data_IF_632021239509
#
_entry.id   IF_632021239509
#
_cell.length_a   1.000
_cell.length_b   1.000
_cell.length_c   1.000
_cell.angle_alpha   90.00
_cell.angle_beta   90.00
_cell.angle_gamma   90.00
#
_symmetry.space_group_name_H-M   'P 1'
#
loop_
_entity.id
_entity.type
_entity.pdbx_description
1 polymer ?
#
# COMPACT_ATOMS: atom_id res chain seq x y z
N UNK A 1 -18.13 10.66 -12.11
CA UNK A 1 -16.40 10.07 -12.10
C UNK A 1 -15.51 11.07 -12.92
N UNK A 2 -15.52 11.86 -11.98
CA UNK A 2 -14.29 13.01 -12.50
C UNK A 2 -13.11 12.50 -13.74
N UNK A 3 -13.02 12.88 -14.49
CA UNK A 3 -11.99 12.55 -15.63
C UNK A 3 -10.32 12.98 -14.91
N UNK A 4 -10.48 14.35 -14.13
CA UNK A 4 -9.57 14.43 -13.64
C UNK A 4 -8.50 13.74 -12.34
N UNK A 5 -9.77 12.86 -11.56
CA UNK A 5 -9.41 12.22 -10.04
C UNK A 5 -8.83 10.98 -11.00
N UNK A 6 -9.09 10.21 -11.89
CA UNK A 6 -8.69 8.94 -12.73
C UNK A 6 -7.46 9.29 -13.54
N UNK A 7 -7.34 10.39 -13.89
CA UNK A 7 -6.27 11.01 -14.66
C UNK A 7 -4.76 10.82 -13.81
N UNK A 8 -5.08 11.19 -13.07
CA UNK A 8 -3.85 11.49 -11.52
C UNK A 8 -4.19 10.14 -10.63
N UNK A 9 -5.18 9.89 -10.76
CA UNK A 9 -4.92 8.13 -9.57
C UNK A 9 -4.35 7.34 -9.96
N UNK A 10 -4.59 6.36 -11.46
CA UNK A 10 -4.05 5.86 -11.96
C UNK A 10 -2.88 5.30 -12.33
N UNK A 11 -2.30 6.76 -12.74
CA UNK A 11 -0.31 6.65 -13.15
C UNK A 11 -0.03 6.69 -11.53
N UNK A 12 -0.32 6.87 -10.80
CA UNK A 12 0.06 7.13 -9.10
C UNK A 12 -0.02 5.96 -8.63
N UNK A 13 -1.17 4.79 -8.91
CA UNK A 13 -0.74 3.55 -8.26
C UNK A 13 0.00 2.37 -9.22
N UNK A 14 -0.05 2.74 -10.44
CA UNK A 14 1.17 1.99 -10.99
C UNK A 14 2.31 2.32 -10.75
N UNK A 15 2.71 3.54 -10.58
CA UNK A 15 4.57 3.99 -10.42
C UNK A 15 4.55 3.20 -9.09
N UNK A 16 3.51 3.40 -8.38
CA UNK A 16 4.18 2.68 -6.48
C UNK A 16 4.18 1.36 -6.68
N UNK A 17 3.01 0.86 -7.16
CA UNK A 17 3.24 -0.85 -7.24
C UNK A 17 4.19 -1.29 -8.03
N UNK A 18 4.70 -0.76 -8.77
CA UNK A 18 6.04 -0.93 -10.11
C UNK A 18 7.19 -1.26 -9.41
N UNK A 19 7.35 0.27 -8.45
CA UNK A 19 8.87 0.41 -7.41
C UNK A 19 8.56 -0.60 -6.93
N UNK A 20 7.46 -0.65 -5.94
CA UNK A 20 7.16 -1.87 -4.32
C UNK A 20 7.61 -3.05 -5.05
N UNK A 21 7.52 -4.21 -5.91
CA UNK A 21 7.78 -4.98 -6.94
C UNK A 21 8.94 -4.74 -6.97
N UNK A 22 9.72 -3.87 -7.62
CA UNK A 22 10.75 -4.24 -7.97
C UNK A 22 11.99 -4.03 -6.86
N UNK A 23 11.59 -3.92 -6.33
CA UNK A 23 12.09 -3.31 -4.30
C UNK A 23 12.32 -4.66 -4.02
N UNK A 24 11.21 -5.61 -4.00
CA UNK A 24 11.15 -6.81 -3.09
C UNK A 24 11.91 -7.94 -3.75
N UNK A 25 11.99 -7.82 -5.24
CA UNK A 25 12.92 -8.64 -5.86
C UNK A 25 14.34 -8.56 -5.54
N UNK A 26 14.62 -7.17 -5.91
CA UNK A 26 16.01 -6.67 -5.56
C UNK A 26 16.09 -7.15 -3.90
N UNK A 27 15.45 -7.43 -3.28
CA UNK A 27 15.84 -7.64 -1.36
C UNK A 27 15.81 -8.86 -1.41
N UNK A 28 14.70 -9.98 -1.55
CA UNK A 28 14.43 -11.65 -1.57
C UNK A 28 15.28 -12.18 -2.61
N UNK A 29 15.70 -11.76 -3.76
CA UNK A 29 16.55 -12.36 -4.50
C UNK A 29 15.77 -13.38 -5.37
N UNK A 30 15.83 -14.00 -6.61
CA UNK A 30 15.01 -14.25 -7.86
C UNK A 30 13.96 -15.73 -7.35
N UNK A 31 14.16 -16.52 -6.43
CA UNK A 31 13.62 -17.73 -6.03
C UNK A 31 12.53 -17.41 -4.32
N UNK A 32 13.16 -16.60 -4.00
CA UNK A 32 11.97 -16.05 -3.09
C UNK A 32 11.17 -14.86 -3.20
N UNK A 33 11.13 -14.27 -4.18
CA UNK A 33 10.75 -12.94 -4.56
C UNK A 33 9.15 -13.41 -4.87
N UNK A 34 8.43 -14.61 -5.25
CA UNK A 34 7.74 -14.69 -5.93
C UNK A 34 6.99 -15.29 -4.73
N UNK A 35 7.24 -15.85 -3.82
CA UNK A 35 6.15 -15.66 -2.35
C UNK A 35 5.90 -14.46 -1.83
N UNK A 36 7.12 -13.47 -1.44
CA UNK A 36 6.72 -12.46 -0.94
C UNK A 36 5.77 -11.57 -1.58
N UNK A 37 5.75 -11.66 -3.08
CA UNK A 37 5.00 -10.63 -3.92
C UNK A 37 3.66 -11.48 -3.89
N UNK A 38 3.71 -12.60 -3.60
CA UNK A 38 2.50 -12.92 -3.75
C UNK A 38 1.38 -13.07 -2.36
N UNK A 39 2.38 -13.08 -1.16
CA UNK A 39 1.77 -12.26 0.16
C UNK A 39 1.36 -10.81 0.17
N UNK A 40 2.22 -10.19 -0.97
CA UNK A 40 1.64 -8.58 -0.59
C UNK A 40 0.25 -8.22 -1.45
N UNK A 41 0.42 -9.49 -2.72
CA UNK A 41 -1.00 -9.30 -3.24
C UNK A 41 -2.21 -9.65 -2.76
N UNK A 42 -2.30 -10.66 -1.76
CA UNK A 42 -2.95 -11.14 -0.98
C UNK A 42 -3.76 -10.47 0.29
N UNK A 43 -2.43 -9.58 0.68
CA UNK A 43 -2.77 -8.28 1.36
C UNK A 43 -3.42 -7.83 0.67
N UNK A 44 -3.35 -7.17 -0.41
CA UNK A 44 -4.11 -5.74 -1.08
C UNK A 44 -5.33 -6.56 -1.46
N UNK A 45 -5.63 -7.64 -2.01
CA UNK A 45 -6.65 -7.73 -2.56
C UNK A 45 -7.76 -8.69 -1.19
N UNK A 46 -7.22 -8.93 -0.03
CA UNK A 46 -7.89 -8.52 1.30
C UNK A 46 -8.63 -7.20 1.46
N UNK A 47 -7.41 -6.03 1.26
CA UNK A 47 -7.81 -4.94 2.10
C UNK A 47 -9.32 -4.24 0.18
N UNK A 48 -8.49 -4.85 -0.76
CA UNK A 48 -9.80 -4.06 -1.68
C UNK A 48 -11.46 -5.09 -1.70
N UNK A 49 -11.22 -6.37 -1.06
CA UNK A 49 -12.58 -6.97 -0.73
C UNK A 49 -12.95 -6.97 0.63
N UNK A 50 -12.21 -5.94 1.61
CA UNK A 50 -13.04 -5.85 2.40
C UNK A 50 -13.80 -4.23 2.57
N UNK A 51 -12.83 -3.31 1.65
CA UNK A 51 -13.30 -2.27 1.72
C UNK A 51 -14.79 -1.56 0.88
N UNK A 52 -15.74 -2.36 0.12
CA UNK A 52 -16.62 -2.58 -0.64
C UNK A 52 -18.06 -3.59 0.69
N UNK A 53 -16.73 -4.17 1.19
CA UNK A 53 -18.01 -4.59 2.48
C UNK A 53 -18.59 -3.87 3.21
N UNK A 54 -17.56 -3.04 3.98
CA UNK A 54 -17.39 -2.06 5.01
C UNK A 54 -18.18 -0.78 4.28
N UNK A 55 -18.17 -0.34 2.89
CA UNK A 55 -19.10 0.69 2.59
C UNK A 55 -20.69 0.72 2.46
N UNK A 56 -21.42 -0.46 2.45
CA UNK A 56 -22.49 -0.20 2.40
C UNK A 56 -22.86 0.47 3.80
N UNK A 57 -22.35 -0.43 4.59
CA UNK A 57 -22.77 0.79 6.47
C UNK A 57 -21.89 1.86 6.83
N UNK A 58 -20.62 2.24 5.83
CA UNK A 58 -20.09 3.49 5.78
C UNK A 58 -21.02 4.47 5.23
N UNK A 59 -21.07 4.16 4.35
CA UNK A 59 -22.87 4.94 3.29
C UNK A 59 -23.94 5.22 4.03
N UNK A 60 -24.27 4.01 4.68
CA UNK A 60 -25.62 4.25 5.62
C UNK A 60 -25.79 5.23 6.46
N UNK A 61 -24.88 5.35 7.21
CA UNK A 61 -24.99 5.92 8.42
C UNK A 61 -24.42 7.61 7.83
N UNK A 62 -23.51 8.33 7.04
CA UNK A 62 -22.77 9.45 6.73
C UNK A 62 -23.06 9.85 5.60
N UNK A 63 -23.76 8.95 4.70
CA UNK A 63 -24.33 9.17 2.76
C UNK A 63 -23.14 9.46 1.84
N UNK A 64 -23.23 9.59 1.00
CA UNK A 64 -22.23 9.71 -0.02
C UNK A 64 -21.15 10.62 -0.17
N UNK A 65 -21.48 11.82 0.96
CA UNK A 65 -19.88 13.39 0.91
C UNK A 65 -19.36 12.83 1.86
N UNK A 66 -19.50 12.75 2.80
CA UNK A 66 -18.79 12.18 4.44
C UNK A 66 -18.47 11.33 4.18
N UNK A 67 -18.91 9.80 3.58
CA UNK A 67 -18.46 8.72 3.27
C UNK A 67 -16.81 9.16 2.74
N UNK A 68 -16.83 9.70 1.05
CA UNK A 68 -15.81 10.23 0.74
C UNK A 68 -14.68 10.84 1.60
N UNK A 69 -15.32 11.90 2.45
CA UNK A 69 -14.17 12.60 3.09
C UNK A 69 -13.67 11.52 3.93
N UNK A 70 -14.10 10.94 5.09
CA UNK A 70 -13.63 10.22 5.53
C UNK A 70 -12.54 9.16 5.42
N UNK A 71 -13.03 8.69 4.00
CA UNK A 71 -12.35 7.50 3.17
C UNK A 71 -10.86 8.67 3.09
N UNK A 72 -11.17 9.69 2.47
CA UNK A 72 -9.63 10.57 2.55
C UNK A 72 -8.82 10.79 3.51
N UNK A 73 -9.44 11.14 4.65
CA UNK A 73 -8.79 11.48 6.09
C UNK A 73 -8.01 9.61 6.65
N UNK A 74 -8.50 8.81 6.29
CA UNK A 74 -7.77 7.58 6.48
C UNK A 74 -6.78 7.68 5.54
N UNK A 75 -6.96 7.82 4.15
CA UNK A 75 -5.84 7.87 3.44
C UNK A 75 -4.57 8.52 3.77
N UNK A 76 -4.47 9.46 4.33
CA UNK A 76 -4.03 11.11 4.16
C UNK A 76 -3.03 10.47 6.00
N UNK A 77 -4.10 9.97 6.45
CA UNK A 77 -3.90 9.28 7.62
C UNK A 77 -2.07 7.77 7.81
N UNK A 78 -2.55 7.24 6.61
CA UNK A 78 -1.59 6.61 5.82
C UNK A 78 -0.19 7.21 5.44
N UNK A 79 -0.40 8.58 4.91
CA UNK A 79 0.59 9.21 4.27
C UNK A 79 2.93 9.10 5.49
N UNK A 80 2.17 9.16 6.31
CA UNK A 80 3.20 8.99 7.29
C UNK A 80 4.07 7.63 7.30
N UNK A 81 3.19 6.79 7.05
CA UNK A 81 3.37 5.43 7.53
C UNK A 81 4.99 4.92 6.70
N UNK A 82 5.26 5.15 5.17
CA UNK A 82 6.28 4.85 4.42
C UNK A 82 7.39 6.06 4.93
N UNK A 83 6.91 7.00 5.23
CA UNK A 83 7.95 7.90 5.68
C UNK A 83 8.90 7.44 6.94
N UNK A 84 7.73 7.25 8.06
CA UNK A 84 8.35 7.08 9.08
C UNK A 84 9.15 5.37 9.19
N UNK A 85 9.24 4.33 8.38
CA UNK A 85 9.56 2.96 7.77
C UNK A 85 10.71 3.50 7.59
N UNK A 86 10.81 4.68 6.26
CA UNK A 86 12.23 5.03 5.63
C UNK A 86 13.07 5.68 7.00
N UNK A 87 13.13 6.11 7.60
CA UNK A 87 13.91 6.50 8.86
C UNK A 87 14.16 5.24 9.89
N UNK A 88 13.46 4.67 10.22
CA UNK A 88 13.85 3.05 10.95
C UNK A 88 14.16 2.21 10.54
N UNK A 89 14.49 2.30 8.95
CA UNK A 89 14.81 1.16 7.85
C UNK A 89 16.97 1.09 7.90
N UNK A 90 16.82 2.27 8.07
CA UNK A 90 18.28 2.54 8.70
C UNK A 90 18.37 1.47 10.07
N UNK A 91 18.14 1.11 11.08
CA UNK A 91 17.76 0.59 11.83
C UNK A 91 18.20 -1.24 11.75
N UNK A 92 16.84 -1.46 10.66
CA UNK A 92 16.78 -2.81 10.81
C UNK A 92 18.24 -3.09 9.04
N UNK A 93 18.57 -2.25 8.92
CA UNK A 93 19.69 -2.85 8.09
C UNK A 93 21.47 -3.02 8.84
N UNK A 94 21.07 -2.23 10.07
CA UNK A 94 22.53 -2.66 11.02
C UNK A 94 21.76 -3.87 11.60
N UNK A 95 21.13 -4.55 11.97
CA UNK A 95 20.54 -5.72 12.83
C UNK A 95 20.43 -6.98 12.14
N UNK A 96 20.98 -6.66 10.29
CA UNK A 96 20.85 -7.57 9.65
C UNK A 96 22.13 -7.94 8.54
N UNK A 97 23.17 -7.49 9.48
CA UNK A 97 24.99 -7.66 9.18
C UNK A 97 25.65 -9.19 9.34
N UNK A 98 24.24 -10.09 8.52
CA UNK A 98 24.64 -11.69 8.58
C UNK A 98 25.04 -11.65 7.35
N UNK A 99 26.81 -11.96 6.97
CA UNK A 99 27.30 -12.78 5.93
C UNK A 99 27.67 -12.10 4.88
N UNK A 100 29.17 -11.65 5.02
CA UNK A 100 30.30 -11.51 4.65
C UNK A 100 30.64 -12.78 4.70
N UNK A 101 30.57 -13.69 3.53
CA UNK A 101 31.53 -14.92 3.43
C UNK A 101 30.76 -15.48 1.97
#
# INVERSE_FOLDING_TARGET
>A
MSIIGTALGAPCVVIVSASSQTYIIDVFGPQSAVSALAAINLLRNLLGAFLPLAAPSLYADLGLGWGNSVLAFIAVAFVPVPFFFYWHGAWLRELFLVGKT
#
